data_IF_885367265657
#
_entry.id   IF_885367265657
#
_cell.length_a   1.000
_cell.length_b   1.000
_cell.length_c   1.000
_cell.angle_alpha   90.00
_cell.angle_beta   90.00
_cell.angle_gamma   90.00
#
_symmetry.space_group_name_H-M   'P 1'
#
loop_
_entity.id
_entity.type
_entity.pdbx_description
1 polymer ?
#
# COMPACT_ATOMS: atom_id res chain seq x y z
N UNK A 1 5.19 19.78 0.98
CA UNK A 1 5.14 18.42 0.53
C UNK A 1 6.30 17.52 0.99
N UNK A 2 6.80 17.93 1.51
CA UNK A 2 8.17 16.60 1.85
C UNK A 2 7.57 16.27 3.67
N UNK A 3 7.26 17.60 4.53
CA UNK A 3 6.65 17.98 5.57
C UNK A 3 5.48 16.76 5.71
N UNK A 4 4.67 17.05 4.54
CA UNK A 4 3.07 16.70 4.38
C UNK A 4 2.93 15.37 4.19
N UNK A 5 4.18 14.60 3.44
CA UNK A 5 4.25 13.23 3.41
C UNK A 5 4.93 12.39 4.03
N UNK A 6 6.53 13.08 4.50
CA UNK A 6 7.31 12.24 5.59
C UNK A 6 6.88 12.58 6.97
N UNK A 7 6.83 13.50 7.43
CA UNK A 7 6.21 13.46 8.86
C UNK A 7 5.09 13.48 9.08
N UNK A 8 4.29 13.68 8.17
CA UNK A 8 2.74 13.44 8.75
C UNK A 8 2.37 11.76 8.57
N UNK A 9 3.30 10.79 7.81
CA UNK A 9 3.25 9.64 7.41
C UNK A 9 1.54 9.48 6.52
N UNK A 10 1.51 10.42 5.14
CA UNK A 10 0.54 10.46 5.07
C UNK A 10 -0.57 9.46 4.15
N UNK A 11 0.00 8.61 3.50
CA UNK A 11 -0.06 7.27 3.44
C UNK A 11 -0.52 6.52 4.26
N UNK A 12 0.60 5.86 5.04
CA UNK A 12 0.61 4.67 6.53
C UNK A 12 -0.95 5.47 6.92
N UNK A 13 -1.32 6.63 7.48
CA UNK A 13 -1.90 7.40 8.31
C UNK A 13 -3.50 6.74 7.75
N UNK A 14 -3.44 7.13 6.58
CA UNK A 14 -4.52 6.77 5.28
C UNK A 14 -5.34 5.32 5.54
N UNK A 15 -4.31 5.27 5.37
CA UNK A 15 -4.65 3.17 5.11
C UNK A 15 -4.88 2.97 6.31
N UNK A 16 -4.22 3.23 7.45
CA UNK A 16 -4.05 2.69 8.74
C UNK A 16 -5.68 3.27 9.13
N UNK A 17 -6.20 4.20 9.03
CA UNK A 17 -7.44 4.58 9.07
C UNK A 17 -8.70 4.44 8.64
N UNK A 18 -8.10 3.96 6.87
CA UNK A 18 -9.63 3.11 6.18
C UNK A 18 -9.66 1.84 6.27
N UNK A 19 -8.40 0.66 6.48
CA UNK A 19 -8.46 -0.42 6.43
C UNK A 19 -9.56 -1.05 6.76
N UNK A 20 -9.72 -0.99 8.35
CA UNK A 20 -10.57 -1.13 8.92
C UNK A 20 -12.15 -0.80 8.83
N UNK A 21 -12.76 -0.32 7.75
CA UNK A 21 -13.39 0.23 6.98
C UNK A 21 -13.97 -0.52 5.87
N UNK A 22 -12.85 -1.09 4.86
CA UNK A 22 -13.02 -1.48 4.00
C UNK A 22 -13.07 -3.07 3.88
N UNK A 23 -12.53 -3.80 5.03
CA UNK A 23 -12.68 -5.11 5.53
C UNK A 23 -13.29 -5.22 6.59
N UNK A 24 -14.30 -5.51 6.81
CA UNK A 24 -15.45 -5.82 7.23
C UNK A 24 -15.65 -7.57 7.69
N UNK A 25 -15.65 -7.71 8.85
CA UNK A 25 -15.79 -9.57 9.64
C UNK A 25 -17.36 -9.22 9.01
N UNK A 26 -17.70 -10.54 8.75
CA UNK A 26 -19.29 -10.74 8.45
C UNK A 26 -19.79 -11.52 9.32
N UNK A 27 -21.25 -11.91 9.53
CA UNK A 27 -21.89 -12.32 10.06
C UNK A 27 -22.54 -13.95 9.98
N UNK A 28 -23.08 -14.42 10.88
CA UNK A 28 -24.00 -15.64 10.64
C UNK A 28 -25.54 -15.45 9.87
N UNK A 29 -25.66 -14.41 9.55
CA UNK A 29 -26.92 -14.34 8.60
C UNK A 29 -26.70 -14.39 7.10
N UNK A 30 -25.27 -13.54 7.01
CA UNK A 30 -24.74 -13.42 5.57
C UNK A 30 -24.26 -14.90 4.96
N UNK A 31 -23.85 -15.77 6.00
CA UNK A 31 -23.82 -17.08 5.80
C UNK A 31 -25.23 -18.07 5.81
N UNK A 32 -26.21 -18.01 6.26
CA UNK A 32 -27.72 -18.35 5.73
C UNK A 32 -28.17 -17.68 4.96
N UNK A 33 -27.81 -16.66 4.04
CA UNK A 33 -28.54 -15.64 3.25
C UNK A 33 -27.25 -16.61 2.01
N UNK A 34 -26.64 -17.31 2.02
CA UNK A 34 -25.87 -17.36 0.41
C UNK A 34 -25.85 -19.23 0.70
N UNK A 35 -25.64 -19.64 1.34
CA UNK A 35 -25.72 -21.25 2.24
C UNK A 35 -26.99 -21.85 2.00
N UNK A 36 -27.60 -22.69 1.87
CA UNK A 36 -28.45 -23.66 2.10
C UNK A 36 -28.58 -24.19 3.50
N UNK A 37 -29.70 -24.09 3.89
CA UNK A 37 -29.64 -24.73 5.85
C UNK A 37 -29.53 -26.26 5.89
N UNK A 38 -29.33 -26.95 4.46
CA UNK A 38 -28.76 -28.30 4.76
C UNK A 38 -27.85 -28.64 4.27
N UNK A 39 -26.96 -27.88 3.66
CA UNK A 39 -25.57 -28.41 3.44
C UNK A 39 -24.71 -28.23 4.70
N UNK A 40 -24.28 -29.47 4.96
CA UNK A 40 -23.51 -29.53 5.94
C UNK A 40 -21.81 -30.51 5.62
N UNK A 41 -21.54 -29.60 4.45
CA UNK A 41 -20.27 -29.58 4.14
C UNK A 41 -19.34 -28.25 3.97
N UNK A 42 -18.36 -28.55 5.58
CA UNK A 42 -18.49 -27.19 5.99
C UNK A 42 -17.18 -26.61 5.21
N UNK A 43 -16.45 -27.64 4.99
CA UNK A 43 -15.57 -27.27 3.37
C UNK A 43 -15.86 -26.46 2.56
N UNK A 44 -16.71 -26.77 2.32
CA UNK A 44 -17.80 -26.72 1.22
C UNK A 44 -18.24 -24.99 1.06
N UNK A 45 -18.79 -25.03 2.27
CA UNK A 45 -19.20 -23.42 2.70
C UNK A 45 -17.91 -22.65 2.94
N UNK A 46 -17.56 -23.10 3.40
CA UNK A 46 -15.85 -22.15 3.50
C UNK A 46 -15.50 -21.64 2.49
N UNK A 47 -15.07 -22.73 1.57
CA UNK A 47 -14.86 -22.32 0.03
C UNK A 47 -15.25 -21.50 -0.68
N UNK A 48 -16.95 -21.57 -0.36
CA UNK A 48 -18.06 -21.04 -1.35
C UNK A 48 -18.55 -19.16 -0.77
N UNK A 49 -18.36 -19.36 0.31
CA UNK A 49 -18.52 -18.05 0.87
C UNK A 49 -17.08 -17.39 0.38
N UNK A 50 -15.75 -17.74 0.80
CA UNK A 50 -14.70 -16.92 0.26
C UNK A 50 -14.67 -16.78 -1.14
N UNK A 51 -14.75 -17.85 -2.02
CA UNK A 51 -14.55 -17.27 -3.38
C UNK A 51 -15.58 -16.67 -4.08
N UNK A 52 -16.89 -16.93 -4.23
CA UNK A 52 -17.76 -16.41 -4.52
C UNK A 52 -18.48 -15.09 -4.06
N UNK A 53 -18.05 -14.75 -2.62
CA UNK A 53 -18.44 -13.23 -2.37
C UNK A 53 -17.78 -12.81 -1.47
N UNK A 54 -16.46 -12.77 -0.86
CA UNK A 54 -15.72 -12.52 0.28
C UNK A 54 -14.61 -11.92 -0.94
N UNK A 55 -13.63 -12.79 -1.72
CA UNK A 55 -12.87 -12.37 -2.10
C UNK A 55 -12.67 -11.23 -3.69
N UNK A 56 -13.56 -11.26 -4.27
CA UNK A 56 -13.96 -10.41 -5.34
C UNK A 56 -14.87 -9.05 -4.41
N UNK A 57 -15.25 -8.87 -3.52
CA UNK A 57 -15.67 -8.28 -2.67
C UNK A 57 -14.62 -7.00 -2.08
N UNK A 58 -13.83 -8.05 -1.35
CA UNK A 58 -12.48 -7.27 -1.11
C UNK A 58 -11.36 -6.86 -2.15
N UNK A 59 -11.01 -7.47 -2.95
CA UNK A 59 -10.50 -7.04 -4.11
C UNK A 59 -10.87 -5.75 -4.84
N UNK A 60 -12.38 -5.36 -4.63
CA UNK A 60 -12.69 -4.15 -5.27
C UNK A 60 -12.46 -3.60 -3.66
N UNK A 61 -12.86 -3.59 -3.23
CA UNK A 61 -12.68 -2.78 -1.89
C UNK A 61 -11.25 -2.22 -1.76
N UNK A 62 -10.12 -3.26 -1.79
CA UNK A 62 -8.81 -3.14 -2.34
C UNK A 62 -8.20 -2.27 -2.75
N UNK A 63 -8.74 -2.26 -4.35
CA UNK A 63 -8.85 -1.29 -5.43
C UNK A 63 -9.16 0.51 -5.23
N UNK A 64 -10.52 0.24 -4.52
CA UNK A 64 -10.86 1.58 -4.64
C UNK A 64 -10.06 1.82 -3.02
N UNK A 65 -9.69 1.48 -2.16
CA UNK A 65 -9.23 1.91 -1.20
C UNK A 65 -7.67 2.90 -1.59
N UNK A 66 -7.24 1.95 -2.20
CA UNK A 66 -5.13 2.37 -3.16
C UNK A 66 -5.89 3.63 -4.20
N UNK A 67 -6.79 3.87 -4.39
CA UNK A 67 -7.32 5.10 -5.29
C UNK A 67 -7.56 6.11 -4.81
N UNK A 68 -8.45 5.74 -3.34
CA UNK A 68 -8.74 6.87 -2.65
C UNK A 68 -7.55 7.70 -2.31
N UNK A 69 -6.60 7.07 -1.36
CA UNK A 69 -5.58 7.56 -0.58
C UNK A 69 -4.44 8.15 -1.64
N UNK A 70 -4.13 7.05 -2.38
CA UNK A 70 -2.98 7.33 -3.26
C UNK A 70 -3.11 8.12 -4.50
N UNK A 71 -4.09 6.83 -5.59
CA UNK A 71 -4.30 7.87 -6.94
C UNK A 71 -5.01 9.37 -6.86
N UNK A 72 -6.11 9.65 -5.99
CA UNK A 72 -6.66 11.00 -5.72
C UNK A 72 -5.40 12.17 -5.52
N UNK A 73 -4.28 11.45 -4.29
CA UNK A 73 -3.87 12.40 -3.57
C UNK A 73 -2.32 12.79 -4.81
N UNK A 74 -1.88 11.72 -5.47
CA UNK A 74 -0.99 11.73 -6.53
C UNK A 74 -1.52 13.12 -7.50
N UNK A 75 -2.60 12.77 -8.31
CA UNK A 75 -3.43 13.97 -8.74
C UNK A 75 -3.44 15.43 -8.21
N UNK A 76 -3.63 15.36 -7.16
CA UNK A 76 -3.94 16.62 -6.62
C UNK A 76 -2.64 17.41 -6.25
N UNK A 77 -1.44 16.05 -6.09
CA UNK A 77 -0.12 17.33 -6.00
C UNK A 77 0.55 17.19 -7.55
N UNK A 78 -0.10 17.01 -8.27
CA UNK A 78 0.70 17.45 -9.89
C UNK A 78 -0.21 18.24 -10.11
N UNK A 79 -1.68 18.42 -9.84
CA UNK A 79 -2.22 19.52 -10.01
C UNK A 79 -2.04 21.07 -9.18
N UNK A 80 -1.29 20.93 -7.86
CA UNK A 80 -0.68 22.05 -7.10
C UNK A 80 0.47 22.16 -7.87
N UNK A 81 2.17 21.20 -8.61
CA UNK A 81 2.51 21.05 -8.65
C UNK A 81 2.39 21.94 -10.46
N UNK A 82 1.59 21.59 -11.20
CA UNK A 82 1.28 22.80 -12.50
C UNK A 82 1.11 23.70 -12.05
N UNK A 83 -0.28 24.27 -11.19
CA UNK A 83 -0.12 25.36 -10.76
C UNK A 83 0.69 26.48 -9.99
N UNK A 84 1.80 25.83 -9.50
CA UNK A 84 2.91 26.44 -9.28
C UNK A 84 3.60 26.86 -10.51
N UNK A 85 3.78 26.21 -11.26
CA UNK A 85 4.44 26.04 -13.35
C UNK A 85 3.62 27.30 -13.48
N UNK A 86 2.54 27.20 -13.46
CA UNK A 86 1.50 28.35 -14.05
C UNK A 86 1.95 29.73 -13.64
N UNK A 87 1.76 29.49 -12.38
CA UNK A 87 1.90 31.00 -11.54
C UNK A 87 3.25 31.61 -11.56
N UNK A 88 4.27 30.90 -11.88
CA UNK A 88 5.37 31.85 -12.00
C UNK A 88 5.20 32.54 -12.64
N UNK A 89 4.67 32.45 -13.80
CA UNK A 89 4.25 33.05 -15.61
C UNK A 89 3.83 33.81 -15.33
N UNK A 90 2.75 33.90 -14.94
CA UNK A 90 1.30 35.00 -15.20
C UNK A 90 -0.13 33.53 -14.95
N UNK A 91 -0.55 34.34 -14.37
CA UNK A 91 -2.23 33.16 -13.88
C UNK A 91 -3.32 33.95 -15.17
N UNK A 92 -3.40 33.15 -16.32
CA UNK A 92 -4.33 33.77 -17.10
C UNK A 92 -4.56 32.11 -17.76
N UNK A 93 -5.79 32.24 -17.86
CA UNK A 93 -6.43 30.91 -18.81
C UNK A 93 -5.78 30.78 -20.08
N UNK A 94 -5.22 32.09 -20.75
CA UNK A 94 -4.42 31.18 -22.15
C UNK A 94 -2.85 30.74 -21.41
N UNK A 95 -2.15 31.30 -20.60
CA UNK A 95 -1.42 30.35 -20.00
C UNK A 95 -1.07 29.06 -19.65
N UNK A 96 -2.19 28.96 -18.99
CA UNK A 96 -2.82 27.77 -18.07
C UNK A 96 -2.85 26.84 -19.54
N UNK A 97 -2.94 27.18 -20.76
CA UNK A 97 -3.36 26.12 -21.81
C UNK A 97 -2.04 25.87 -22.46
N UNK A 98 -1.53 27.10 -22.85
CA UNK A 98 0.13 26.96 -23.34
C UNK A 98 0.51 26.01 -22.11
N UNK A 99 1.03 26.05 -21.09
CA UNK A 99 1.84 25.68 -20.25
C UNK A 99 1.32 24.14 -20.22
N UNK A 100 -0.04 23.54 -20.75
CA UNK A 100 -0.33 22.17 -20.58
C UNK A 100 0.75 21.46 -21.95
N UNK A 101 1.10 22.38 -23.28
CA UNK A 101 1.80 21.55 -24.16
C UNK A 101 3.03 21.70 -23.82
N UNK A 102 3.62 22.27 -22.97
CA UNK A 102 4.96 22.17 -22.60
C UNK A 102 5.53 21.58 -21.12
N UNK A 103 4.56 21.36 -19.93
CA UNK A 103 4.67 20.65 -18.68
C UNK A 103 4.95 19.37 -18.96
N UNK A 104 5.69 19.17 -18.59
CA UNK A 104 6.34 17.69 -18.55
C UNK A 104 5.92 16.76 -17.44
N UNK A 105 5.33 16.42 -16.76
CA UNK A 105 4.94 15.85 -15.34
C UNK A 105 4.24 14.21 -15.63
N UNK A 106 5.14 13.08 -16.34
CA UNK A 106 4.16 11.96 -16.46
C UNK A 106 3.08 12.11 -15.36
N UNK A 107 2.17 11.48 -15.47
CA UNK A 107 0.71 11.16 -15.01
C UNK A 107 1.28 10.33 -13.97
N UNK A 108 0.89 10.22 -13.05
CA UNK A 108 2.19 9.07 -11.86
C UNK A 108 0.62 8.59 -11.04
N UNK A 109 -0.71 9.11 -11.10
CA UNK A 109 -1.34 7.43 -10.94
C UNK A 109 -1.17 6.13 -11.52
N UNK A 110 -2.24 5.39 -10.41
CA UNK A 110 -1.51 4.02 -11.07
C UNK A 110 -0.26 3.70 -10.97
N UNK A 111 0.89 4.46 -10.76
CA UNK A 111 1.93 3.92 -10.92
C UNK A 111 2.59 3.02 -9.77
N UNK A 112 2.10 3.42 -8.84
CA UNK A 112 1.75 2.48 -7.34
C UNK A 112 1.26 1.33 -7.07
N UNK A 113 0.35 1.17 -8.42
CA UNK A 113 -0.61 -0.26 -8.37
C UNK A 113 0.32 -1.85 -8.41
N UNK A 114 1.57 -1.81 -8.78
CA UNK A 114 2.34 -2.96 -8.85
C UNK A 114 3.09 -3.09 -7.41
N UNK A 115 2.87 -1.94 -6.73
CA UNK A 115 3.48 -2.42 -5.26
C UNK A 115 2.36 -2.64 -4.19
N UNK A 116 1.13 -2.62 -4.46
CA UNK A 116 0.24 -3.36 -3.78
C UNK A 116 -0.68 -4.07 -4.47
N UNK A 117 -0.55 -4.59 -5.90
CA UNK A 117 -0.05 -6.09 -6.20
C UNK A 117 0.52 -7.01 -5.93
N UNK A 118 1.89 -6.75 -5.78
CA UNK A 118 2.97 -7.39 -5.22
C UNK A 118 2.70 -8.35 -3.93
N UNK A 119 2.09 -6.82 -2.81
CA UNK A 119 1.89 -7.46 -1.78
C UNK A 119 0.53 -7.52 -1.01
N UNK A 120 -0.15 -6.51 -1.23
CA UNK A 120 -1.70 -6.75 -0.98
C UNK A 120 -2.74 -7.74 -1.82
N UNK A 121 -2.90 -7.74 -2.65
CA UNK A 121 -3.42 -8.87 -3.74
C UNK A 121 -3.29 -10.35 -3.18
N UNK A 122 -1.33 -10.84 -3.18
CA UNK A 122 -1.11 -11.84 -2.90
C UNK A 122 -1.30 -12.20 -1.19
N UNK A 123 -1.62 -11.39 -0.13
CA UNK A 123 -2.22 -11.09 0.94
C UNK A 123 -3.58 -11.63 0.97
N UNK A 124 -4.17 -11.05 -0.17
CA UNK A 124 -5.66 -11.68 -0.06
C UNK A 124 -6.13 -12.65 -0.67
N UNK A 125 -5.49 -13.31 -1.55
CA UNK A 125 -5.37 -14.47 -2.19
C UNK A 125 -5.07 -15.31 -1.32
N UNK A 126 -4.00 -15.20 -0.19
CA UNK A 126 -3.20 -16.56 0.58
C UNK A 126 -4.77 -16.65 1.52
N UNK A 127 -4.67 -15.07 1.92
CA UNK A 127 -5.67 -15.26 3.50
C UNK A 127 -6.93 -15.14 2.86
N UNK A 128 -7.26 -14.94 2.22
CA UNK A 128 -9.20 -14.54 2.56
C UNK A 128 -9.52 -15.74 1.45
N UNK A 129 -9.49 -15.79 -0.04
CA UNK A 129 -9.65 -16.59 -0.97
C UNK A 129 -9.32 -18.28 -0.67
N UNK A 130 -8.02 -18.26 0.14
CA UNK A 130 -7.67 -20.21 0.23
C UNK A 130 -8.21 -20.27 1.89
N UNK A 131 -9.46 -20.94 2.36
CA UNK A 131 -9.45 -21.63 3.29
C UNK A 131 -8.06 -21.96 4.59
N UNK A 132 -8.65 -22.43 5.63
CA UNK A 132 -7.39 -22.13 6.46
C UNK A 132 -7.02 -24.14 6.11
N UNK A 133 -6.08 -24.85 6.26
CA UNK A 133 -5.77 -26.07 5.90
C UNK A 133 -6.64 -26.43 4.44
N UNK A 134 -6.63 -25.51 3.39
CA UNK A 134 -6.82 -26.03 2.10
C UNK A 134 -5.08 -25.96 1.37
N UNK A 135 -5.40 -27.24 1.05
CA UNK A 135 -4.06 -27.64 -0.18
C UNK A 135 -3.56 -26.48 -1.12
N UNK A 136 -4.49 -25.68 -1.28
CA UNK A 136 -4.06 -24.31 -2.54
C UNK A 136 -3.17 -23.53 -0.98
N UNK A 137 -3.72 -22.79 -0.47
CA UNK A 137 -3.29 -22.17 1.03
C UNK A 137 -1.33 -22.87 0.99
N UNK A 138 -1.31 -24.05 1.02
CA UNK A 138 -0.01 -24.20 1.54
C UNK A 138 0.77 -24.43 -0.27
N UNK A 139 0.35 -24.36 -0.90
CA UNK A 139 0.69 -24.15 -2.48
C UNK A 139 1.35 -22.76 -2.54
N UNK A 140 -0.01 -21.87 -2.35
CA UNK A 140 0.80 -20.71 -2.34
C UNK A 140 1.85 -19.74 -1.69
N UNK A 141 1.43 -20.14 -0.31
CA UNK A 141 2.77 -19.87 0.35
C UNK A 141 3.82 -20.51 0.23
N UNK A 142 3.98 -21.81 -0.50
CA UNK A 142 5.41 -22.18 -0.50
C UNK A 142 6.21 -21.24 -1.91
N UNK A 143 5.18 -20.67 -2.98
CA UNK A 143 5.54 -20.00 -3.96
C UNK A 143 5.93 -18.93 -3.61
N UNK A 144 5.29 -17.82 -2.64
CA UNK A 144 5.84 -16.83 -1.82
C UNK A 144 6.01 -16.86 -0.89
N UNK A 145 6.71 -18.00 -0.19
CA UNK A 145 7.41 -17.96 0.88
C UNK A 145 8.54 -16.80 1.57
N UNK A 146 9.73 -16.61 0.12
CA UNK A 146 10.75 -15.69 0.90
C UNK A 146 10.12 -14.12 0.60
N UNK A 147 9.10 -13.88 -0.02
CA UNK A 147 8.16 -12.73 0.43
C UNK A 147 7.60 -12.61 1.48
N UNK A 148 6.98 -13.83 1.96
CA UNK A 148 6.63 -13.10 3.33
C UNK A 148 7.78 -13.60 4.79
N UNK A 149 8.48 -14.18 4.53
CA UNK A 149 9.46 -13.97 5.60
C UNK A 149 10.35 -12.26 5.59
N UNK A 150 10.44 -11.87 4.15
CA UNK A 150 10.63 -10.49 4.36
C UNK A 150 9.78 -9.79 4.78
N UNK A 151 8.33 -9.84 4.56
CA UNK A 151 7.54 -9.20 5.30
C UNK A 151 7.72 -9.44 6.94
N UNK A 152 7.19 -10.88 7.42
CA UNK A 152 8.07 -11.05 8.62
C UNK A 152 9.33 -10.33 9.28
N UNK A 153 10.05 -10.52 8.94
CA UNK A 153 11.31 -9.95 8.96
C UNK A 153 11.59 -8.44 9.19
N UNK A 154 10.69 -7.67 8.49
CA UNK A 154 10.28 -6.05 9.04
C UNK A 154 8.92 -5.64 9.77
N UNK A 155 8.23 -6.80 10.39
CA UNK A 155 7.37 -6.46 11.72
C UNK A 155 8.00 -7.19 12.87
N UNK A 156 8.01 -8.10 12.93
CA UNK A 156 8.87 -8.65 14.38
C UNK A 156 10.04 -9.83 14.48
N UNK A 157 10.48 -10.49 13.30
CA UNK A 157 11.27 -11.35 12.67
C UNK A 157 11.08 -12.78 13.91
N UNK A 158 9.21 -13.08 14.32
CA UNK A 158 9.08 -13.96 14.99
C UNK A 158 8.50 -14.80 14.42
N UNK A 159 8.47 -15.00 13.29
CA UNK A 159 7.18 -16.17 12.51
C UNK A 159 5.96 -15.74 12.43
N UNK A 160 5.62 -14.78 13.47
CA UNK A 160 3.91 -14.30 13.34
C UNK A 160 3.01 -14.12 12.40
N UNK A 161 4.05 -13.38 11.57
CA UNK A 161 3.03 -13.31 9.80
C UNK A 161 3.28 -14.41 9.61
N UNK A 162 3.76 -15.38 9.36
CA UNK A 162 3.97 -16.80 8.65
C UNK A 162 2.70 -17.42 9.41
N UNK A 163 2.63 -17.34 11.11
CA UNK A 163 1.80 -18.18 11.18
C UNK A 163 0.18 -17.92 10.93
N UNK A 164 0.30 -16.48 10.97
CA UNK A 164 -0.86 -15.30 10.96
C UNK A 164 -1.51 -16.25 9.65
N UNK A 165 -0.86 -16.11 8.33
CA UNK A 165 -0.84 -16.68 6.87
C UNK A 165 -1.53 -17.67 6.70
N UNK A 166 -0.63 -18.28 7.80
CA UNK A 166 -0.98 -19.78 7.17
C UNK A 166 -1.92 -20.79 8.22
N UNK A 167 -1.98 -20.66 9.23
CA UNK A 167 -2.76 -21.35 10.33
C UNK A 167 -4.09 -20.19 11.04
N UNK A 168 -3.68 -19.15 10.74
CA UNK A 168 -4.52 -18.07 11.49
C UNK A 168 -4.52 -17.83 12.65
N UNK A 169 -3.55 -18.32 13.12
CA UNK A 169 -2.79 -17.22 14.32
C UNK A 169 -1.57 -16.42 14.65
N UNK A 170 -2.80 -15.41 15.66
CA UNK A 170 -1.55 -14.70 15.72
C UNK A 170 -0.71 -14.52 17.00
N UNK A 171 -0.03 -15.90 17.31
CA UNK A 171 1.29 -15.77 17.72
C UNK A 171 2.15 -16.19 16.98
N UNK A 172 3.29 -15.59 18.09
CA UNK A 172 4.52 -16.29 17.26
C UNK A 172 5.26 -17.49 17.29
N UNK A 173 5.80 -17.62 16.42
CA UNK A 173 5.98 -19.62 16.26
C UNK A 173 7.35 -19.73 16.99
N UNK A 174 6.99 -20.69 17.78
CA UNK A 174 8.00 -21.09 18.83
C UNK A 174 9.36 -21.15 17.54
N UNK A 175 10.45 -20.43 17.97
CA UNK A 175 11.94 -20.44 17.65
C UNK A 175 12.05 -22.11 17.90
N UNK A 176 11.65 -23.03 17.81
CA UNK A 176 12.07 -24.18 17.75
C UNK A 176 13.23 -24.44 16.59
N UNK A 177 14.60 -24.14 17.04
CA UNK A 177 15.81 -24.36 17.05
C UNK A 177 15.77 -25.64 16.32
N UNK A 178 15.47 -25.58 14.81
CA UNK A 178 15.53 -27.16 14.02
C UNK A 178 16.39 -28.02 14.48
N UNK A 179 17.59 -27.78 15.22
CA UNK A 179 18.56 -28.22 15.63
C UNK A 179 18.23 -29.09 17.07
N UNK A 180 17.59 -28.14 18.02
CA UNK A 180 16.96 -28.74 19.32
C UNK A 180 15.77 -29.61 19.09
N UNK A 181 15.27 -29.60 18.18
CA UNK A 181 14.31 -30.57 18.03
C UNK A 181 14.60 -32.21 17.23
N UNK A 182 15.58 -31.61 16.74
CA UNK A 182 16.76 -32.46 16.08
C UNK A 182 17.56 -33.45 16.74
N UNK A 183 18.10 -32.34 17.94
CA UNK A 183 18.74 -32.93 19.03
C UNK A 183 18.11 -34.27 19.98
N UNK A 184 16.49 -33.61 20.10
CA UNK A 184 15.62 -34.13 20.74
C UNK A 184 15.45 -35.71 20.37
N UNK A 185 15.05 -35.58 18.57
CA UNK A 185 14.57 -36.79 17.78
C UNK A 185 15.66 -38.12 18.06
N UNK A 186 17.06 -37.09 17.81
CA UNK A 186 18.26 -37.64 17.60
C UNK A 186 18.80 -38.65 19.31
N UNK A 187 18.46 -37.96 20.37
CA UNK A 187 19.02 -38.59 21.62
C UNK A 187 17.32 -39.59 21.82
N UNK A 188 16.48 -39.75 21.18
CA UNK A 188 15.34 -40.44 22.05
C UNK A 188 15.80 -41.38 20.41
N UNK A 189 16.37 -41.56 19.30
CA UNK A 189 16.67 -42.36 18.46
C UNK A 189 18.36 -43.35 19.31
N UNK A 190 19.16 -42.96 20.08
CA UNK A 190 20.28 -43.10 20.46
C UNK A 190 19.55 -43.94 21.68
N UNK A 191 18.63 -43.80 22.21
CA UNK A 191 18.30 -44.61 23.43
C UNK A 191 17.23 -45.78 22.92
N UNK A 192 17.24 -46.13 21.55
CA UNK A 192 16.86 -47.16 21.26
C UNK A 192 17.68 -48.16 21.09
N UNK A 193 19.59 -48.01 20.73
CA UNK A 193 20.19 -48.38 19.86
C UNK A 193 20.95 -49.64 21.84
N UNK A 194 21.63 -50.59 20.34
CA UNK A 194 22.69 -51.32 21.64
C UNK A 194 23.58 -50.65 22.07
N UNK A 195 24.32 -50.85 23.32
CA UNK A 195 25.51 -50.30 23.92
C UNK A 195 26.56 -49.84 22.72
N UNK A 196 27.25 -50.82 22.23
CA UNK A 196 28.24 -50.55 20.69
C UNK A 196 28.09 -48.97 19.90
N UNK A 197 26.73 -49.34 19.22
CA UNK A 197 26.27 -48.38 18.08
C UNK A 197 25.96 -47.19 19.31
N UNK A 198 25.14 -47.42 20.50
CA UNK A 198 24.86 -45.90 21.23
C UNK A 198 26.21 -45.20 21.08
N UNK A 199 26.81 -46.12 21.81
CA UNK A 199 28.86 -45.11 22.45
C UNK A 199 29.36 -44.15 20.98
N UNK A 200 28.98 -45.15 19.89
CA UNK A 200 29.24 -44.25 18.49
C UNK A 200 28.79 -43.29 18.48
N UNK A 201 26.99 -43.16 18.76
CA UNK A 201 26.03 -42.77 18.17
C UNK A 201 26.06 -41.17 18.94
N UNK A 202 26.60 -41.12 20.03
CA UNK A 202 27.19 -40.20 21.32
C UNK A 202 28.30 -39.14 21.14
N UNK A 203 29.41 -40.10 20.76
CA UNK A 203 30.67 -39.40 19.56
C UNK A 203 30.30 -38.67 18.67
N UNK A 204 29.46 -39.32 17.94
CA UNK A 204 28.93 -38.20 16.97
C UNK A 204 28.05 -37.12 17.19
N UNK A 205 27.72 -36.96 17.79
CA UNK A 205 26.65 -36.33 18.90
C UNK A 205 27.72 -35.42 19.62
N UNK A 206 28.60 -35.74 20.30
CA UNK A 206 29.46 -34.24 21.21
C UNK A 206 30.34 -33.90 20.12
N UNK A 207 30.41 -34.17 18.90
CA UNK A 207 31.62 -33.66 18.01
C UNK A 207 30.67 -33.14 16.84
N UNK A 208 29.66 -33.23 16.45
CA UNK A 208 28.99 -32.88 15.34
C UNK A 208 27.80 -31.44 16.00
N UNK A 209 27.11 -31.53 17.27
CA UNK A 209 25.95 -30.56 17.34
C UNK A 209 26.89 -29.57 18.17
N UNK A 210 28.05 -28.97 18.65
CA UNK A 210 28.82 -27.49 18.89
C UNK A 210 28.72 -27.08 17.38
N UNK A 211 29.03 -27.75 16.03
CA UNK A 211 29.20 -27.21 15.18
C UNK A 211 27.85 -26.88 14.29
N UNK A 212 27.02 -27.67 14.46
CA UNK A 212 25.68 -27.36 14.25
C UNK A 212 24.93 -26.38 15.15
N UNK A 213 25.07 -25.87 16.75
CA UNK A 213 24.76 -24.84 16.92
C UNK A 213 25.42 -23.65 16.55
N UNK A 214 26.87 -23.91 16.20
CA UNK A 214 27.71 -22.37 15.88
C UNK A 214 26.88 -21.88 14.34
N UNK A 215 26.61 -23.35 13.25
CA UNK A 215 26.04 -22.81 12.18
C UNK A 215 24.45 -22.54 12.44
N UNK A 216 23.41 -23.12 13.26
CA UNK A 216 22.06 -22.67 13.62
C UNK A 216 22.21 -21.05 13.95
N UNK A 217 23.07 -20.69 14.72
CA UNK A 217 23.08 -19.04 14.70
C UNK A 217 23.64 -18.27 13.97
N UNK A 218 23.73 -18.56 12.68
CA UNK A 218 23.61 -17.64 11.25
C UNK A 218 22.61 -17.95 10.21
N UNK A 219 21.38 -19.42 10.65
CA UNK A 219 20.34 -18.88 10.00
C UNK A 219 18.94 -19.52 10.81
N UNK A 220 18.39 -18.72 11.62
CA UNK A 220 17.26 -17.99 11.69
C UNK A 220 15.80 -19.01 11.04
N UNK A 221 15.84 -20.01 10.59
CA UNK A 221 14.60 -21.03 9.38
C UNK A 221 14.04 -21.25 10.82
N UNK A 222 12.67 -20.70 10.27
CA UNK A 222 11.79 -21.28 10.76
C UNK A 222 11.48 -22.99 10.16
N UNK A 223 10.81 -23.82 11.06
CA UNK A 223 10.34 -25.19 10.51
C UNK A 223 9.03 -25.19 9.94
N UNK A 224 8.86 -24.56 8.75
CA UNK A 224 7.49 -24.67 8.22
C UNK A 224 6.50 -25.81 8.70
N UNK A 225 6.98 -26.83 9.04
CA UNK A 225 5.74 -28.35 9.69
C UNK A 225 5.47 -27.98 10.54
N UNK A 226 6.01 -26.85 11.39
CA UNK A 226 5.53 -26.44 12.70
C UNK A 226 4.16 -25.61 12.32
N UNK A 227 4.02 -25.28 11.07
CA UNK A 227 3.44 -24.78 10.05
C UNK A 227 1.70 -25.25 9.87
N UNK A 228 2.62 -26.30 9.29
CA UNK A 228 1.20 -27.60 9.19
C UNK A 228 0.93 -28.52 10.04
N UNK A 229 1.38 -28.17 11.33
CA UNK A 229 0.97 -29.29 12.34
C UNK A 229 -0.57 -29.16 12.95
N UNK A 230 -0.95 -30.62 13.12
CA UNK A 230 -2.24 -30.73 13.58
C UNK A 230 -3.28 -30.09 13.67
N UNK A 231 -4.35 -29.78 12.12
CA UNK A 231 -5.11 -29.10 12.04
C UNK A 231 -6.47 -30.05 12.42
N UNK A 232 -7.60 -29.20 13.38
CA UNK A 232 -8.91 -29.62 13.30
C UNK A 232 -9.66 -29.05 11.87
N UNK A 233 -10.38 -29.57 10.98
CA UNK A 233 -11.57 -29.19 10.35
C UNK A 233 -12.34 -28.09 10.74
N UNK A 234 -13.37 -27.70 10.35
CA UNK A 234 -14.31 -26.61 10.49
C UNK A 234 -15.36 -27.91 10.70
N UNK A 235 -16.23 -27.91 11.72
CA UNK A 235 -17.45 -29.06 12.07
C UNK A 235 -18.71 -28.51 11.84
N UNK A 236 -18.91 -26.98 11.98
CA UNK A 236 -19.97 -25.99 12.39
C UNK A 236 -20.40 -24.97 11.19
N UNK A 237 -20.91 -24.28 11.58
CA UNK A 237 -21.60 -22.80 10.43
C UNK A 237 -20.74 -21.91 11.87
N UNK A 238 -20.32 -21.74 13.05
CA UNK A 238 -19.61 -21.27 13.61
C UNK A 238 -18.28 -20.95 13.41
N UNK A 239 -18.00 -22.49 13.17
CA UNK A 239 -15.99 -22.89 12.94
C UNK A 239 -16.00 -21.61 11.65
N UNK A 240 -16.48 -21.76 10.56
CA UNK A 240 -16.46 -21.46 9.38
C UNK A 240 -16.33 -19.96 9.54
N UNK A 241 -17.12 -19.21 10.46
CA UNK A 241 -17.63 -17.66 10.30
C UNK A 241 -16.47 -17.15 11.31
N UNK A 242 -15.89 -18.44 12.45
CA UNK A 242 -14.74 -18.09 13.27
C UNK A 242 -13.78 -17.91 12.98
N UNK A 243 -13.26 -19.12 11.65
CA UNK A 243 -12.30 -19.07 10.82
C UNK A 243 -12.09 -17.77 9.87
N UNK A 244 -13.02 -17.38 8.99
CA UNK A 244 -13.42 -16.38 8.08
C UNK A 244 -12.98 -14.95 8.62
N UNK A 245 -13.74 -14.77 9.64
CA UNK A 245 -13.59 -13.27 10.57
C UNK A 245 -12.08 -13.69 11.13
N UNK A 246 -11.45 -14.56 11.53
CA UNK A 246 -10.02 -14.09 11.55
C UNK A 246 -9.01 -14.50 10.75
N UNK A 247 -9.20 -14.75 9.28
CA UNK A 247 -8.61 -14.43 8.54
C UNK A 247 -8.79 -12.96 8.07
N UNK A 248 -10.05 -12.60 8.30
CA UNK A 248 -10.30 -11.28 8.18
C UNK A 248 -9.44 -9.81 8.71
N UNK A 249 -9.33 -10.40 9.92
CA UNK A 249 -8.35 -9.75 11.09
C UNK A 249 -6.85 -9.70 11.20
N UNK A 250 -6.65 -11.23 10.59
CA UNK A 250 -5.50 -11.34 10.56
C UNK A 250 -4.85 -10.61 8.75
N UNK A 251 -5.57 -10.52 7.83
CA UNK A 251 -5.54 -10.06 6.54
C UNK A 251 -5.42 -8.02 6.82
N UNK A 252 -6.22 -7.55 8.02
CA UNK A 252 -6.36 -6.15 8.11
C UNK A 252 -4.61 -5.93 9.01
N UNK A 253 -4.33 -6.76 9.70
CA UNK A 253 -3.39 -6.65 10.93
C UNK A 253 -2.05 -6.79 9.54
N UNK A 254 -1.92 -7.44 8.77
CA UNK A 254 -0.58 -7.86 8.15
C UNK A 254 -0.48 -6.85 7.13
N UNK A 255 -1.88 -6.35 6.46
CA UNK A 255 -1.59 -5.25 5.83
C UNK A 255 -1.23 -3.53 6.38
N UNK A 256 -1.78 -3.63 7.46
CA UNK A 256 -1.35 -2.22 8.32
C UNK A 256 0.19 -2.44 8.99
N UNK A 257 0.59 -3.77 9.76
CA UNK A 257 1.32 -3.65 10.20
C UNK A 257 3.13 -4.00 9.50
N UNK A 258 2.20 -4.88 8.32
CA UNK A 258 3.79 -5.08 7.86
C UNK A 258 3.55 -4.70 6.34
N UNK A 259 2.85 -5.03 5.61
CA UNK A 259 2.79 -4.82 4.37
C UNK A 259 3.40 -2.89 3.99
N UNK A 260 2.18 -1.97 4.40
CA UNK A 260 2.15 -0.79 4.33
C UNK A 260 3.49 -0.21 4.73
N UNK A 261 3.84 -0.13 5.52
CA UNK A 261 5.20 0.07 6.40
C UNK A 261 6.47 -0.75 5.39
N UNK A 262 6.46 -1.85 4.59
CA UNK A 262 7.33 -2.01 3.75
C UNK A 262 7.01 -1.43 2.91
N UNK A 263 6.17 -0.91 1.78
CA UNK A 263 5.85 0.10 0.72
C UNK A 263 6.68 0.99 0.54
N UNK A 264 6.71 1.50 2.03
CA UNK A 264 7.55 3.11 2.70
C UNK A 264 6.77 4.18 1.27
N UNK A 265 5.66 4.12 1.12
CA UNK A 265 5.24 4.49 -0.32
C UNK A 265 4.96 6.37 -0.36
N UNK A 266 5.28 7.33 1.29
CA UNK A 266 5.61 8.31 1.61
C UNK A 266 7.23 8.40 0.68
N UNK A 267 7.94 7.72 1.02
CA UNK A 267 9.14 7.68 0.14
C UNK A 267 9.54 7.43 -0.86
N UNK A 268 8.98 6.50 -1.51
CA UNK A 268 8.96 5.92 -2.96
C UNK A 268 8.37 7.82 -3.83
N UNK A 269 6.91 7.98 -3.04
CA UNK A 269 6.52 8.94 -3.62
C UNK A 269 6.99 10.17 -3.54
N UNK A 270 8.13 10.67 -2.70
CA UNK A 270 8.50 12.08 -2.48
C UNK A 270 9.81 12.12 -3.37
N UNK A 271 10.23 10.57 -3.64
CA UNK A 271 11.23 10.54 -4.44
C UNK A 271 11.21 10.62 -6.30
N UNK A 272 9.94 10.36 -6.39
CA UNK A 272 9.37 10.02 -7.45
C UNK A 272 8.93 11.55 -7.97
N UNK A 273 8.13 12.19 -7.17
CA UNK A 273 8.15 13.75 -7.48
C UNK A 273 9.16 14.79 -7.27
N UNK A 274 10.18 14.33 -7.07
CA UNK A 274 11.50 15.13 -6.58
C UNK A 274 12.21 14.77 -8.35
N UNK A 275 11.98 13.63 -8.72
CA UNK A 275 12.50 13.10 -10.37
C UNK A 275 11.94 14.03 -11.37
N UNK A 276 10.68 13.96 -10.80
CA UNK A 276 9.71 14.45 -11.89
C UNK A 276 10.12 16.17 -12.41
N UNK A 277 10.42 16.61 -11.07
CA UNK A 277 10.61 17.84 -11.04
C UNK A 277 11.66 18.46 -11.56
N UNK A 278 12.77 17.36 -11.27
CA UNK A 278 14.71 17.43 -11.78
C UNK A 278 14.28 17.58 -13.09
N UNK A 279 13.70 16.84 -13.98
CA UNK A 279 13.12 16.52 -15.04
C UNK A 279 12.98 17.80 -15.74
N UNK A 280 11.91 17.92 -15.04
CA UNK A 280 10.98 19.65 -15.36
C UNK A 280 12.25 20.66 -15.35
N UNK A 281 12.79 20.94 -14.20
CA UNK A 281 13.65 21.91 -14.34
C UNK A 281 15.00 21.56 -15.14
N UNK A 282 15.51 20.54 -15.67
CA UNK A 282 16.78 20.59 -16.31
C UNK A 282 16.03 20.54 -18.56
N UNK A 283 15.00 20.63 -18.67
CA UNK A 283 14.24 21.72 -19.65
C UNK A 283 13.94 22.95 -19.46
N UNK A 284 14.01 23.45 -18.50
CA UNK A 284 14.28 24.96 -18.33
C UNK A 284 14.15 25.14 -19.49
N UNK A 285 15.89 25.59 -19.80
CA UNK A 285 16.29 25.91 -20.77
C UNK A 285 15.63 25.35 -22.49
N UNK A 286 15.40 24.56 -22.55
CA UNK A 286 14.66 24.23 -24.12
C UNK A 286 14.02 24.94 -24.52
N UNK A 287 14.25 24.99 -26.17
CA UNK A 287 13.84 25.59 -27.10
C UNK A 287 12.11 26.09 -27.08
N UNK A 288 11.47 25.03 -26.78
CA UNK A 288 10.12 25.08 -26.27
C UNK A 288 9.39 25.85 -25.10
N UNK A 289 10.23 25.57 -24.00
CA UNK A 289 10.03 26.41 -22.64
C UNK A 289 10.37 27.64 -23.12
N UNK A 290 11.37 28.08 -23.11
CA UNK A 290 11.98 29.75 -23.69
C UNK A 290 10.84 30.22 -24.82
N UNK A 291 10.31 29.84 -25.81
CA UNK A 291 9.47 29.87 -26.53
C UNK A 291 7.93 29.94 -25.71
N UNK A 292 7.93 29.49 -25.52
CA UNK A 292 7.01 29.27 -24.36
C UNK A 292 6.44 30.38 -23.25
N UNK A 293 7.45 30.91 -22.42
CA UNK A 293 7.97 32.02 -22.05
C UNK A 293 7.84 33.29 -22.58
N UNK A 294 8.10 33.61 -23.50
CA UNK A 294 8.39 34.69 -24.94
C UNK A 294 7.02 35.37 -24.90
N UNK A 295 6.39 34.06 -25.53
CA UNK A 295 4.82 34.37 -26.19
C UNK A 295 3.88 34.26 -24.77
N UNK A 296 4.16 34.01 -23.49
CA UNK A 296 3.63 33.96 -22.18
C UNK A 296 3.54 35.51 -21.83
N UNK A 297 4.59 36.25 -21.98
CA UNK A 297 5.09 37.72 -21.56
C UNK A 297 4.88 38.43 -22.57
N UNK A 298 4.61 38.30 -23.58
CA UNK A 298 3.39 39.18 -25.11
C UNK A 298 2.15 39.12 -23.89
N UNK A 299 1.61 37.71 -23.65
CA UNK A 299 0.26 37.97 -23.35
C UNK A 299 -0.35 38.59 -22.12
N UNK A 300 1.26 38.76 -21.25
CA UNK A 300 0.59 39.37 -19.66
C UNK A 300 0.93 41.00 -19.86
N UNK A 301 1.47 41.13 -20.91
CA UNK A 301 2.48 42.18 -21.00
C UNK A 301 0.57 43.58 -21.47
N UNK A 302 0.61 42.51 -22.52
CA UNK A 302 -0.59 42.93 -23.73
C UNK A 302 -1.84 43.16 -22.66
N UNK A 303 -2.10 42.26 -21.80
CA UNK A 303 -3.23 42.54 -20.40
C UNK A 303 -2.82 43.63 -19.32
N UNK A 304 -1.46 43.74 -18.67
CA UNK A 304 -1.20 44.88 -18.53
C UNK A 304 -1.35 46.26 -19.00
N UNK A 305 -1.04 46.68 -20.38
CA UNK A 305 -1.38 47.61 -21.35
C UNK A 305 -2.48 47.76 -21.79
N UNK A 306 -3.61 46.55 -21.47
CA UNK A 306 -5.09 47.17 -22.25
C UNK A 306 -5.65 47.52 -20.91
N UNK A 307 -5.59 46.73 -19.00
CA UNK A 307 -5.77 47.64 -17.97
C UNK A 307 -5.38 48.70 -17.57
N UNK A 308 -4.13 49.14 -17.99
CA UNK A 308 -3.58 50.67 -18.13
C UNK A 308 -4.66 51.90 -19.00
N UNK A 309 -5.02 51.05 -20.19
CA UNK A 309 -5.29 51.89 -21.05
C UNK A 309 -7.09 51.96 -21.02
N UNK A 310 -7.31 50.93 -20.11
CA UNK A 310 -9.04 51.01 -19.34
C UNK A 310 -9.23 51.94 -17.90
N UNK A 311 -8.03 52.25 -17.51
CA UNK A 311 -8.13 52.89 -16.47
C UNK A 311 -7.40 54.46 -16.69
N UNK A 312 -7.09 54.69 -17.62
CA UNK A 312 -6.99 55.56 -18.33
C UNK A 312 -8.32 56.22 -18.83
N UNK A 313 -8.87 55.89 -19.43
CA UNK A 313 -10.09 55.73 -19.90
C UNK A 313 -11.27 56.07 -19.16
N UNK A 314 -11.18 55.54 -18.00
CA UNK A 314 -12.29 55.75 -16.73
C UNK A 314 -11.78 57.13 -16.08
N UNK A 315 -9.81 57.60 -16.09
CA UNK A 315 -10.01 58.76 -15.72
C UNK A 315 -10.37 59.92 -16.49
N UNK A 316 -10.08 59.69 -17.85
CA UNK A 316 -10.96 60.72 -18.90
C UNK A 316 -12.39 60.80 -18.76
N UNK A 317 -12.85 60.24 -18.31
CA UNK A 317 -14.72 59.91 -18.46
C UNK A 317 -15.06 60.97 -17.23
N UNK A 318 -14.47 60.48 -16.12
CA UNK A 318 -14.17 60.86 -14.53
C UNK A 318 -13.81 62.59 -14.85
N UNK A 319 -12.98 62.47 -15.88
CA UNK A 319 -12.99 64.07 -16.23
C UNK A 319 -13.75 64.80 -16.59
N UNK A 320 -14.36 64.81 -17.78
CA UNK A 320 -15.00 65.07 -18.35
C UNK A 320 -16.51 65.45 -17.57
N UNK A 321 -16.59 64.18 -16.84
CA UNK A 321 -17.90 64.52 -15.71
C UNK A 321 -18.01 65.73 -14.85
N UNK A 322 -16.67 65.99 -14.59
CA UNK A 322 -15.97 67.31 -13.36
C UNK A 322 -16.03 68.52 -14.60
N UNK A 323 -15.61 68.62 -15.61
CA UNK A 323 -15.84 69.73 -16.43
C UNK A 323 -17.20 70.29 -17.21
N UNK A 324 -18.22 69.03 -17.42
CA UNK A 324 -19.33 69.17 -17.72
C UNK A 324 -20.12 70.05 -16.49
N UNK A 325 -20.10 69.49 -15.22
CA UNK A 325 -20.13 70.08 -13.87
C UNK A 325 -20.05 71.21 -13.47
N UNK A 326 -18.67 71.25 -14.00
CA UNK A 326 -18.37 72.98 -13.90
C UNK A 326 -19.06 73.57 -14.97
N UNK A 327 -18.94 73.23 -16.23
CA UNK A 327 -19.36 74.19 -17.36
C UNK A 327 -20.86 74.41 -16.90
N UNK A 328 -21.93 73.71 -16.30
CA UNK A 328 -23.00 73.86 -15.97
C UNK A 328 -22.96 74.98 -14.30
N UNK A 329 -22.31 74.88 -13.59
CA UNK A 329 -22.16 75.65 -12.75
C UNK A 329 -21.57 77.20 -13.37
N UNK A 330 -20.40 77.22 -13.99
CA UNK A 330 -20.40 78.46 -15.05
C UNK A 330 -21.48 79.41 -15.61
N UNK A 331 -22.77 78.24 -16.29
CA UNK A 331 -23.24 78.74 -16.96
C UNK A 331 -24.39 79.57 -16.45
N UNK A 332 -24.76 79.32 -14.86
CA UNK A 332 -25.74 79.83 -14.32
C UNK A 332 -25.45 81.07 -13.40
N UNK A 333 -24.15 81.62 -13.96
CA UNK A 333 -23.64 83.18 -13.38
C UNK A 333 -23.85 83.94 -14.16
#
# INVERSE_FOLDING_TARGET
>A
MKSEFAENLYFSNGFTEKVPSYFSEIDMSFIEKHIPKYEDNFDSINRKIREDYLHNQFLEDFSNLVKEIVDNRVDEVQDRVFKAFVSAIGNSSEIEKMAKQVFIFEQQSGKFDYLFERFGRKMLDLIIYNPIMGSKREEDYKIYRDEFLYLDSKYKKDGRILNMVISGKDEALSSGNSLEVFKNDFNSAIQKLSDSPKEFAETCLNSLFPQLEELAKIDESFDDKELFGNRRGNYSREDVLEEINRDVKNFKTVLIEAVIPILDLETVFIKRVEKEILVMISKLDSPEINDFVLNSLDIYLEKELANIDEKVEDYKRKKEILETIENFLNSQN
#
